data_IF_207784326482
#
_entry.id   IF_207784326482
#
_cell.length_a   1.000
_cell.length_b   1.000
_cell.length_c   1.000
_cell.angle_alpha   90.00
_cell.angle_beta   90.00
_cell.angle_gamma   90.00
#
_symmetry.space_group_name_H-M   'P 1'
#
loop_
_entity.id
_entity.type
_entity.pdbx_description
1 polymer ?
#
# COMPACT_ATOMS: atom_id res chain seq x y z
N UNK A 1 2.03 0.70 4.78
CA UNK A 1 1.11 1.12 3.11
C UNK A 1 2.73 2.01 2.69
N UNK A 2 2.45 1.82 1.32
CA UNK A 2 3.68 1.40 0.43
C UNK A 2 3.32 2.72 -0.41
N UNK A 3 3.69 4.31 -0.76
CA UNK A 3 3.31 5.06 -1.29
C UNK A 3 4.56 5.74 -2.13
N UNK A 4 4.74 4.96 -3.37
CA UNK A 4 6.33 4.98 -4.00
C UNK A 4 6.36 5.60 -5.19
N UNK A 5 7.03 6.05 -5.91
CA UNK A 5 7.23 6.48 -7.85
C UNK A 5 6.11 7.24 -7.97
N UNK A 6 5.42 8.01 -7.35
CA UNK A 6 4.03 8.33 -7.77
C UNK A 6 3.76 9.83 -8.11
N UNK A 7 3.36 10.75 -8.88
CA UNK A 7 3.49 11.60 -9.28
C UNK A 7 2.34 12.74 -8.67
N UNK A 8 2.56 13.75 -8.24
CA UNK A 8 1.35 14.43 -7.86
C UNK A 8 1.10 16.13 -8.60
N UNK A 9 0.36 16.58 -9.01
CA UNK A 9 0.08 17.66 -9.87
C UNK A 9 -0.80 18.62 -10.34
N UNK A 10 -0.99 19.98 -10.11
CA UNK A 10 -2.34 20.49 -10.38
C UNK A 10 -3.27 20.60 -9.14
N UNK A 11 -3.14 19.72 -8.30
CA UNK A 11 -4.18 18.91 -6.80
C UNK A 11 -4.33 20.38 -5.76
N UNK A 12 -5.49 20.12 -5.27
CA UNK A 12 -5.82 21.16 -4.34
C UNK A 12 -5.14 20.19 -2.97
N UNK A 13 -4.84 19.35 -2.80
CA UNK A 13 -4.19 18.70 -1.85
C UNK A 13 -3.12 17.32 -2.58
N UNK A 14 -1.96 17.48 -2.79
CA UNK A 14 -1.29 16.80 -3.26
C UNK A 14 -0.80 15.12 -2.55
N UNK A 15 -0.07 14.80 -1.98
CA UNK A 15 -0.16 13.76 -1.05
C UNK A 15 -0.75 14.27 0.43
N UNK A 16 -1.82 13.49 0.52
CA UNK A 16 -2.81 13.77 2.13
C UNK A 16 -2.85 12.47 2.84
N UNK A 17 -2.47 12.75 4.03
CA UNK A 17 -3.11 11.49 4.73
C UNK A 17 -3.96 12.22 5.90
N UNK A 18 -4.27 11.17 6.42
CA UNK A 18 -5.39 11.60 7.41
C UNK A 18 -5.56 10.43 8.53
N UNK A 19 -5.47 10.84 9.54
CA UNK A 19 -5.29 9.86 10.76
C UNK A 19 -4.27 8.94 10.67
N UNK A 20 -4.43 7.65 11.50
CA UNK A 20 -3.46 7.11 11.83
C UNK A 20 -2.40 6.50 10.64
N UNK A 21 -1.93 6.98 9.71
CA UNK A 21 -0.92 5.98 8.86
C UNK A 21 0.61 5.82 8.96
N UNK A 22 0.77 5.79 10.22
CA UNK A 22 2.10 5.07 10.62
C UNK A 22 2.57 3.54 9.86
N UNK A 23 3.71 4.00 9.71
CA UNK A 23 4.40 2.67 8.88
C UNK A 23 4.33 3.02 7.55
N UNK A 24 3.61 3.74 7.29
CA UNK A 24 4.21 4.06 5.74
C UNK A 24 5.22 4.37 5.46
N UNK A 25 5.56 3.58 4.35
CA UNK A 25 6.93 4.31 3.49
C UNK A 25 6.46 5.13 2.20
N UNK A 26 6.27 6.33 2.50
CA UNK A 26 5.91 7.82 1.81
C UNK A 26 7.53 7.92 0.92
N UNK A 27 8.18 7.70 -0.55
CA UNK A 27 9.08 7.08 -1.17
C UNK A 27 9.75 7.21 -2.67
N UNK A 28 10.22 8.12 -3.16
CA UNK A 28 10.83 8.43 -4.14
C UNK A 28 9.36 9.01 -5.17
N UNK A 29 8.33 9.82 -4.35
CA UNK A 29 7.77 10.52 -5.13
C UNK A 29 8.11 11.91 -5.47
N UNK A 30 7.30 12.37 -6.49
CA UNK A 30 7.56 13.57 -7.02
C UNK A 30 6.08 14.72 -6.37
N UNK A 31 6.52 15.64 -5.93
CA UNK A 31 5.38 16.67 -5.83
C UNK A 31 5.64 18.22 -6.57
N UNK A 32 4.89 17.92 -7.88
CA UNK A 32 4.74 19.02 -8.44
C UNK A 32 4.25 20.26 -8.10
N UNK A 33 3.42 21.56 -8.56
CA UNK A 33 3.01 22.14 -8.26
C UNK A 33 1.57 22.01 -7.99
N UNK A 34 0.70 22.68 -6.65
CA UNK A 34 -0.05 21.84 -6.12
C UNK A 34 -0.43 23.17 -5.09
N UNK A 35 -1.38 23.27 -4.53
CA UNK A 35 -2.42 24.31 -3.30
C UNK A 35 -1.14 24.05 -2.23
N UNK A 36 -1.27 22.28 -1.66
CA UNK A 36 -0.71 21.40 -0.76
C UNK A 36 0.54 20.25 -1.25
N UNK A 37 1.66 20.61 -1.51
CA UNK A 37 2.42 19.34 -1.54
C UNK A 37 2.51 18.21 -1.11
N UNK A 38 2.34 17.97 0.41
CA UNK A 38 2.29 17.14 1.06
C UNK A 38 1.52 17.66 2.97
N UNK A 39 0.13 17.08 2.98
CA UNK A 39 -0.62 17.36 4.14
C UNK A 39 -0.80 16.65 5.20
N UNK A 40 -0.12 16.22 6.12
CA UNK A 40 -0.77 15.61 7.18
C UNK A 40 -1.82 16.19 8.09
N UNK A 41 -2.90 15.87 7.53
CA UNK A 41 -4.27 16.45 9.08
C UNK A 41 -4.36 15.78 9.52
N UNK A 42 -3.92 15.75 11.02
CA UNK A 42 -4.18 14.78 12.39
C UNK A 42 -3.67 13.44 12.04
N UNK A 43 -2.74 13.55 11.30
CA UNK A 43 -2.23 12.17 10.49
C UNK A 43 -0.80 12.01 11.48
N UNK A 44 -0.45 10.53 11.68
CA UNK A 44 1.04 10.73 12.37
C UNK A 44 1.65 9.78 10.98
N UNK A 45 2.65 9.38 10.02
CA UNK A 45 2.59 8.82 8.92
C UNK A 45 4.26 7.50 9.19
N UNK A 46 4.57 7.90 10.33
CA UNK A 46 5.57 7.53 10.81
C UNK A 46 7.47 8.05 10.07
N UNK A 47 8.26 7.54 10.53
CA UNK A 47 9.53 8.27 10.32
C UNK A 47 9.89 8.08 8.49
N UNK A 48 10.36 9.07 8.07
CA UNK A 48 10.50 8.51 6.60
C UNK A 48 12.16 8.83 6.19
N UNK A 49 13.00 7.75 6.38
CA UNK A 49 14.28 7.76 6.03
C UNK A 49 14.44 8.12 4.91
N UNK A 50 15.76 8.98 4.89
CA UNK A 50 16.17 9.31 3.40
C UNK A 50 15.15 9.13 1.64
N UNK A 51 13.92 8.93 2.08
CA UNK A 51 13.39 8.27 1.29
C UNK A 51 13.14 8.96 -0.35
N UNK A 52 14.26 9.98 -0.58
CA UNK A 52 14.44 10.41 -2.20
C UNK A 52 12.97 11.10 -3.00
N UNK A 53 12.20 11.56 -1.84
CA UNK A 53 11.03 12.28 -2.33
C UNK A 53 11.65 13.31 -2.73
N UNK A 54 11.25 14.19 -3.76
CA UNK A 54 11.37 15.15 -4.85
C UNK A 54 10.06 16.42 -4.59
N UNK A 55 10.52 17.99 -4.11
CA UNK A 55 9.92 18.59 -4.32
C UNK A 55 10.46 19.67 -5.61
N UNK A 56 8.94 20.27 -6.04
CA UNK A 56 9.12 21.42 -7.22
C UNK A 56 9.54 22.73 -6.60
N UNK A 57 10.99 22.76 -7.17
CA UNK A 57 11.67 23.82 -7.26
C UNK A 57 11.63 25.39 -7.74
N UNK A 58 9.94 25.29 -8.47
CA UNK A 58 9.79 26.47 -8.79
C UNK A 58 9.36 27.46 -7.99
N UNK A 59 9.54 28.73 -8.08
CA UNK A 59 9.26 29.84 -6.91
C UNK A 59 7.81 29.70 -7.32
N UNK A 60 7.12 29.75 -5.78
CA UNK A 60 5.43 29.51 -6.54
C UNK A 60 4.72 28.40 -6.16
N UNK A 61 5.30 27.25 -6.62
CA UNK A 61 5.04 25.97 -7.17
C UNK A 61 3.66 25.54 -6.12
N UNK A 62 3.44 25.98 -4.55
CA UNK A 62 3.25 25.60 -3.76
C UNK A 62 2.22 26.82 -3.11
N UNK A 63 0.80 26.97 -3.19
CA UNK A 63 0.06 27.75 -3.31
C UNK A 63 -0.27 28.27 -1.77
N UNK A 64 0.11 26.84 -0.71
CA UNK A 64 -0.35 27.52 0.44
C UNK A 64 1.25 26.91 1.06
N UNK A 65 1.63 25.37 1.06
CA UNK A 65 3.14 24.99 1.59
C UNK A 65 3.29 23.87 1.06
N UNK A 66 4.09 23.76 0.41
CA UNK A 66 5.22 22.37 -0.04
C UNK A 66 4.67 21.52 1.29
N UNK A 67 4.75 21.53 2.14
CA UNK A 67 4.72 20.53 3.15
C UNK A 67 3.89 21.06 4.74
N UNK A 68 2.42 20.47 4.54
CA UNK A 68 1.86 20.89 5.93
C UNK A 68 1.68 19.99 6.84
N UNK A 69 1.76 19.81 8.21
CA UNK A 69 1.10 18.92 9.57
C UNK A 69 0.65 19.76 10.35
N UNK A 70 -0.93 19.33 10.45
CA UNK A 70 -2.09 20.14 11.12
C UNK A 70 -1.98 18.90 12.45
N UNK A 71 -1.71 19.04 13.93
CA UNK A 71 -1.90 18.33 14.42
C UNK A 71 -3.26 18.32 15.02
N UNK A 72 -3.45 17.24 15.71
CA UNK A 72 -4.78 17.15 16.55
C UNK A 72 -4.33 17.13 17.87
N UNK A 73 -4.98 18.06 18.68
CA UNK A 73 -4.60 18.97 19.84
C UNK A 73 -5.06 17.58 21.10
N UNK A 74 -5.52 16.65 20.52
CA UNK A 74 -6.31 15.65 21.75
C UNK A 74 -5.48 14.57 21.22
N UNK A 75 -4.47 14.66 20.18
CA UNK A 75 -3.65 13.19 20.14
C UNK A 75 -2.08 13.88 19.73
N UNK A 76 -1.37 13.85 21.37
CA UNK A 76 0.48 14.34 21.12
C UNK A 76 1.25 13.46 19.99
N UNK A 77 0.87 12.22 19.85
CA UNK A 77 1.30 11.65 18.26
C UNK A 77 1.03 11.86 16.54
N UNK A 78 0.25 12.42 16.76
CA UNK A 78 -0.26 13.86 15.79
C UNK A 78 0.86 14.81 15.69
N UNK A 79 1.90 15.04 16.39
CA UNK A 79 2.84 15.91 16.25
C UNK A 79 4.30 16.02 15.59
N UNK A 80 4.52 16.57 14.96
CA UNK A 80 6.31 16.68 14.08
C UNK A 80 7.15 15.30 14.29
N UNK A 81 7.21 15.05 15.59
CA UNK A 81 8.20 14.18 16.55
C UNK A 81 7.64 12.23 15.99
N UNK A 82 6.85 12.01 15.32
CA UNK A 82 6.20 11.11 15.64
C UNK A 82 5.95 10.85 13.82
N UNK A 83 6.49 11.95 12.83
CA UNK A 83 6.27 11.80 11.05
C UNK A 83 7.73 12.25 10.68
N UNK A 84 8.53 12.63 11.42
CA UNK A 84 10.20 13.19 10.97
C UNK A 84 10.78 12.61 9.52
N UNK A 85 11.19 13.89 9.00
CA UNK A 85 11.84 12.78 7.74
C UNK A 85 13.38 13.37 7.81
N UNK A 86 14.13 12.59 7.70
CA UNK A 86 15.42 12.47 7.37
C UNK A 86 15.68 12.43 6.17
N UNK A 87 16.20 13.88 5.66
CA UNK A 87 16.43 13.84 4.39
C UNK A 87 18.00 13.63 3.83
N UNK A 88 18.48 12.62 3.31
CA UNK A 88 19.61 12.74 2.35
C UNK A 88 20.53 13.47 2.08
N UNK A 89 19.71 14.52 1.41
CA UNK A 89 20.21 15.46 0.90
C UNK A 89 19.63 17.15 1.15
N UNK A 90 20.20 18.41 1.81
CA UNK A 90 19.48 19.46 1.49
C UNK A 90 19.43 20.36 0.58
N UNK A 91 19.68 19.82 -0.67
CA UNK A 91 19.25 20.43 -1.78
C UNK A 91 17.94 20.35 -2.16
N UNK A 92 17.55 21.87 -2.64
CA UNK A 92 16.11 22.44 -2.86
C UNK A 92 15.13 21.19 -3.85
N UNK A 93 15.58 20.42 -3.85
CA UNK A 93 14.21 19.00 -4.98
C UNK A 93 14.21 18.16 -3.81
N UNK A 94 15.19 18.39 -2.82
CA UNK A 94 15.04 17.12 -1.37
C UNK A 94 14.32 17.63 -0.42
N UNK A 95 14.64 19.06 0.20
CA UNK A 95 14.27 19.51 1.43
C UNK A 95 13.27 20.63 0.38
N UNK A 96 11.82 20.20 1.18
CA UNK A 96 10.88 20.90 0.26
C UNK A 96 10.84 23.12 1.00
N UNK A 97 10.46 23.66 -0.35
CA UNK A 97 10.32 24.93 0.34
C UNK A 97 9.34 25.29 0.99
N UNK A 98 9.08 26.37 2.37
CA UNK A 98 7.46 26.61 2.65
C UNK A 98 6.98 25.43 3.65
N UNK A 99 7.59 24.99 4.61
CA UNK A 99 6.77 23.79 5.54
C UNK A 99 6.45 24.83 6.82
N UNK A 100 5.51 23.48 7.15
CA UNK A 100 4.88 24.03 8.72
C UNK A 100 4.44 23.01 9.63
N UNK A 101 5.17 22.31 10.53
CA UNK A 101 6.25 23.72 11.09
C UNK A 101 7.70 23.10 10.90
N UNK A 102 8.24 24.37 10.90
CA UNK A 102 9.26 25.30 10.15
C UNK A 102 10.61 24.21 10.68
N UNK A 103 10.71 23.91 12.17
CA UNK A 103 11.60 22.94 12.53
C UNK A 103 11.11 21.80 13.16
N UNK A 104 12.22 20.84 13.16
CA UNK A 104 11.82 19.42 14.18
C UNK A 104 11.49 18.56 12.70
N UNK A 105 10.37 19.14 11.84
CA UNK A 105 9.72 18.25 10.78
C UNK A 105 11.15 17.57 10.07
N UNK A 106 11.72 18.26 9.17
CA UNK A 106 12.35 17.70 8.28
C UNK A 106 14.02 18.34 8.46
N UNK A 107 14.90 17.28 8.96
CA UNK A 107 16.32 16.97 9.20
C UNK A 107 16.79 16.75 8.69
N UNK A 108 18.30 16.81 8.22
CA UNK A 108 19.25 16.54 7.25
C UNK A 108 19.80 15.17 8.04
N UNK A 109 19.91 13.87 7.11
CA UNK A 109 20.38 12.96 7.62
C UNK A 109 21.43 12.59 6.50
N UNK A 110 23.05 12.62 6.47
CA UNK A 110 23.49 12.37 5.08
C UNK A 110 23.74 10.88 5.23
N UNK A 111 23.28 10.21 3.48
CA UNK A 111 23.64 8.57 3.05
C UNK A 111 23.00 8.86 2.00
N UNK A 112 22.96 7.49 1.50
CA UNK A 112 21.99 6.95 0.51
C UNK A 112 21.06 6.98 0.52
N UNK A 113 20.06 7.25 -0.30
CA UNK A 113 18.59 7.40 -0.87
C UNK A 113 18.16 5.78 -0.49
N UNK A 114 17.42 5.65 0.35
CA UNK A 114 15.99 4.96 0.45
C UNK A 114 14.86 5.16 -0.71
N UNK A 115 15.36 4.21 -1.92
CA UNK A 115 14.54 3.91 -2.59
C UNK A 115 13.18 2.93 -2.37
N UNK A 116 12.58 2.99 -3.09
CA UNK A 116 10.63 2.44 -3.06
C UNK A 116 11.23 0.66 -2.07
N UNK A 117 12.51 -0.12 -2.03
CA UNK A 117 12.51 -1.12 -1.92
C UNK A 117 13.89 -1.00 -1.04
N UNK A 118 14.67 0.47 -0.82
CA UNK A 118 15.96 0.08 0.23
C UNK A 118 15.22 -0.29 1.40
N UNK A 119 16.40 -0.87 2.56
CA UNK A 119 15.93 -0.94 3.80
C UNK A 119 15.27 -0.13 4.45
N UNK A 120 13.73 -0.21 4.65
CA UNK A 120 12.63 0.47 5.07
C UNK A 120 12.82 1.07 6.34
N UNK A 121 14.05 0.30 7.04
CA UNK A 121 14.02 0.44 8.49
C UNK A 121 15.32 0.90 9.33
N UNK A 122 16.40 0.65 8.43
CA UNK A 122 17.49 1.37 9.59
C UNK A 122 17.22 3.29 10.09
N UNK A 123 16.84 2.94 11.25
CA UNK A 123 16.29 4.20 11.82
C UNK A 123 16.42 4.51 13.21
N UNK A 124 17.38 5.32 13.87
CA UNK A 124 17.58 5.73 15.37
C UNK A 124 15.45 5.62 15.59
N UNK A 125 16.20 5.61 17.11
CA UNK A 125 14.69 5.92 17.83
C UNK A 125 14.97 7.46 17.92
N UNK A 126 13.79 8.44 17.44
CA UNK A 126 13.21 9.67 17.34
C UNK A 126 12.98 10.27 19.07
N UNK A 127 13.29 11.60 18.72
CA UNK A 127 13.22 11.86 20.46
C UNK A 127 11.76 11.73 20.94
N UNK A 128 10.89 11.69 20.42
CA UNK A 128 8.83 10.73 21.17
C UNK A 128 9.20 9.94 21.25
N UNK A 129 9.93 8.88 20.12
CA UNK A 129 10.38 7.02 20.71
C UNK A 129 11.43 7.09 21.79
N UNK A 130 12.18 7.66 21.98
CA UNK A 130 12.87 7.41 23.35
C UNK A 130 12.47 7.91 24.52
N UNK A 131 11.77 9.06 24.37
CA UNK A 131 10.55 9.39 25.69
C UNK A 131 9.71 8.68 26.01
N UNK A 132 9.05 8.22 24.89
CA UNK A 132 8.38 6.43 24.92
C UNK A 132 9.00 5.22 25.77
N UNK A 133 10.23 5.09 25.41
CA UNK A 133 10.67 3.63 25.70
C UNK A 133 11.50 4.43 27.18
N UNK A 134 11.93 5.11 27.36
CA UNK A 134 12.54 5.66 28.68
C UNK A 134 11.13 6.35 29.22
N UNK A 135 9.99 5.85 29.45
CA UNK A 135 9.15 6.52 30.05
C UNK A 135 8.20 8.11 30.67
N UNK A 136 9.33 8.73 29.68
CA UNK A 136 9.01 10.25 29.77
C UNK A 136 8.18 10.96 28.96
N UNK A 137 7.49 10.04 28.26
CA UNK A 137 6.84 10.98 27.55
C UNK A 137 5.15 10.84 28.03
N UNK A 138 4.52 12.36 28.04
CA UNK A 138 3.37 12.51 28.78
C UNK A 138 2.63 12.03 27.93
N UNK A 139 1.62 11.24 28.20
CA UNK A 139 0.38 10.03 27.54
C UNK A 139 -0.72 10.52 28.22
N UNK A 140 -0.73 11.32 28.84
CA UNK A 140 -2.15 12.49 29.66
C UNK A 140 -3.22 12.51 28.15
N UNK A 141 -4.45 11.96 28.44
CA UNK A 141 -5.46 12.34 27.65
C UNK A 141 -5.69 11.20 26.10
N UNK A 142 -4.64 9.95 26.00
CA UNK A 142 -4.44 9.13 24.84
C UNK A 142 -5.51 8.20 25.50
N UNK A 143 -6.29 7.41 24.82
CA UNK A 143 -7.25 6.43 25.08
C UNK A 143 -6.80 4.92 25.47
N UNK A 144 -6.98 4.18 26.44
CA UNK A 144 -6.67 2.65 26.36
C UNK A 144 -5.99 2.06 25.00
N UNK A 145 -6.86 2.53 23.75
CA UNK A 145 -6.05 1.83 21.87
C UNK A 145 -5.37 2.48 21.77
N UNK A 146 -5.31 3.99 22.01
CA UNK A 146 -4.07 4.57 21.27
C UNK A 146 -2.73 4.67 22.07
N UNK A 147 -2.76 4.33 23.45
CA UNK A 147 -1.57 4.02 24.34
C UNK A 147 -1.15 2.63 23.80
N UNK A 148 -2.47 1.46 23.54
CA UNK A 148 -1.91 0.14 22.96
C UNK A 148 -1.67 0.11 21.48
N UNK A 149 -1.70 1.03 20.73
CA UNK A 149 -1.26 0.99 19.36
C UNK A 149 0.06 1.59 19.15
N UNK A 150 0.31 2.47 20.06
CA UNK A 150 1.92 3.42 20.35
C UNK A 150 2.82 2.57 20.40
N UNK A 151 2.41 1.77 21.71
CA UNK A 151 3.53 0.98 22.30
C UNK A 151 3.65 -0.66 21.39
N UNK A 152 2.77 -0.93 20.99
CA UNK A 152 2.49 -2.24 19.72
C UNK A 152 3.81 -1.69 18.59
N UNK A 153 3.60 -0.28 18.09
CA UNK A 153 4.12 -0.07 16.77
C UNK A 153 5.58 0.34 17.21
N UNK A 154 6.40 0.64 18.39
CA UNK A 154 7.51 0.90 19.26
C UNK A 154 8.23 -0.32 19.35
N UNK A 155 7.14 -1.57 19.82
CA UNK A 155 7.67 -3.29 19.88
C UNK A 155 8.24 -3.45 18.52
N UNK A 156 7.03 -3.36 17.48
CA UNK A 156 7.35 -3.80 15.84
C UNK A 156 8.85 -3.00 15.47
N UNK A 157 9.11 -1.88 15.56
CA UNK A 157 10.19 -1.24 15.55
C UNK A 157 11.76 -1.85 15.72
N UNK A 158 11.51 -2.19 17.16
CA UNK A 158 12.35 -2.83 18.13
C UNK A 158 12.56 -4.38 17.79
N UNK A 159 11.40 -5.28 17.37
CA UNK A 159 11.28 -6.66 16.72
C UNK A 159 12.31 -6.99 14.98
N UNK A 160 11.74 -5.64 14.16
CA UNK A 160 12.91 -5.48 13.35
C UNK A 160 13.96 -4.49 13.18
N UNK A 161 14.59 -4.11 14.09
CA UNK A 161 15.48 -3.43 14.11
C UNK A 161 16.52 -3.80 15.82
N UNK A 162 17.17 -4.57 15.84
CA UNK A 162 17.56 -5.65 16.85
C UNK A 162 18.50 -4.32 17.56
N UNK A 163 19.69 -3.55 16.16
CA UNK A 163 21.13 -2.94 16.96
C UNK A 163 20.27 -1.67 17.44
N UNK A 164 18.62 -1.26 17.86
CA UNK A 164 18.42 -0.24 18.33
C UNK A 164 18.03 -0.50 20.31
N UNK A 165 18.19 -2.05 20.16
CA UNK A 165 18.13 -2.52 21.96
C UNK A 165 19.77 -2.76 21.97
N UNK A 166 20.51 -1.87 22.27
CA UNK A 166 21.84 -2.42 22.54
C UNK A 166 21.53 -2.85 24.07
N UNK A 167 22.21 -3.29 24.79
CA UNK A 167 22.17 -4.14 26.18
C UNK A 167 22.25 -3.24 27.20
N UNK A 168 21.39 -3.07 28.08
CA UNK A 168 21.27 -2.17 29.26
C UNK A 168 20.57 -0.71 28.90
N UNK A 169 20.42 -0.60 27.39
CA UNK A 169 19.10 0.53 26.87
C UNK A 169 17.47 0.27 27.53
N UNK A 170 17.25 1.60 27.85
CA UNK A 170 16.10 1.91 27.85
C UNK A 170 14.83 1.33 26.92
N UNK A 171 15.04 0.72 25.54
CA UNK A 171 14.66 0.05 24.56
C UNK A 171 14.61 -1.06 24.83
N UNK A 172 15.78 -1.83 24.73
CA UNK A 172 15.63 -3.23 25.99
C UNK A 172 14.81 -3.34 27.06
N UNK A 173 15.31 -2.77 27.99
CA UNK A 173 14.12 -2.64 28.89
C UNK A 173 12.44 -2.99 28.78
N UNK A 174 12.40 -1.96 27.81
CA UNK A 174 10.40 -1.80 27.02
C UNK A 174 10.23 -3.03 26.39
N UNK A 175 11.32 -3.57 25.52
CA UNK A 175 11.00 -4.69 25.14
C UNK A 175 10.91 -5.93 25.55
N UNK A 176 11.98 -6.05 26.75
CA UNK A 176 11.91 -7.16 27.43
C UNK A 176 10.32 -7.27 28.74
N UNK A 177 9.99 -6.24 28.75
CA UNK A 177 8.85 -5.36 29.99
C UNK A 177 7.43 -5.97 29.80
N UNK A 178 7.57 -6.54 27.43
CA UNK A 178 6.07 -6.85 27.33
C UNK A 178 6.53 -8.20 26.11
N UNK A 179 7.40 -8.91 26.45
CA UNK A 179 7.34 -10.33 26.46
C UNK A 179 6.39 -11.14 26.90
N UNK A 180 5.58 -12.26 26.32
CA UNK A 180 4.87 -13.22 26.73
C UNK A 180 3.35 -11.99 26.69
N UNK A 181 3.14 -10.98 26.65
CA UNK A 181 2.13 -10.28 26.95
C UNK A 181 1.19 -10.90 25.15
N UNK A 182 -0.34 -10.16 25.38
CA UNK A 182 -0.74 -10.25 24.13
C UNK A 182 -0.37 -9.34 23.18
N UNK A 183 0.03 -7.98 23.41
CA UNK A 183 0.75 -7.16 22.49
C UNK A 183 1.49 -7.68 22.03
N UNK A 184 2.59 -7.87 22.55
CA UNK A 184 3.84 -9.09 22.06
C UNK A 184 3.65 -9.92 20.79
N UNK A 185 2.62 -10.77 21.28
CA UNK A 185 1.75 -11.76 20.26
C UNK A 185 1.44 -11.43 19.13
N UNK A 186 0.51 -9.99 19.33
CA UNK A 186 0.10 -9.72 18.06
C UNK A 186 1.01 -9.07 17.22
N UNK A 187 2.17 -8.30 18.06
CA UNK A 187 3.06 -7.66 17.29
C UNK A 187 3.59 -8.88 16.46
N UNK A 188 3.80 -9.59 17.24
CA UNK A 188 4.98 -10.85 16.59
C UNK A 188 4.30 -11.21 15.19
N UNK A 189 2.77 -11.56 15.06
CA UNK A 189 2.44 -12.12 13.94
C UNK A 189 1.78 -11.30 12.92
N UNK A 190 2.03 -9.88 13.44
CA UNK A 190 2.06 -8.78 12.35
C UNK A 190 2.90 -8.63 11.64
N UNK A 191 4.15 -9.07 12.33
CA UNK A 191 5.56 -8.83 11.52
C UNK A 191 5.68 -10.37 10.81
N UNK A 192 5.69 -11.54 11.46
CA UNK A 192 5.32 -12.73 10.39
C UNK A 192 4.86 -12.55 9.04
N UNK A 193 3.42 -12.20 9.45
CA UNK A 193 2.40 -11.61 8.38
C UNK A 193 2.35 -10.71 7.28
N UNK A 194 3.60 -9.77 7.34
CA UNK A 194 4.21 -8.64 6.71
C UNK A 194 4.75 -9.59 5.96
N UNK A 195 6.17 -10.22 6.60
CA UNK A 195 7.57 -10.79 5.88
C UNK A 195 6.95 -12.05 4.83
N UNK A 196 5.59 -12.70 5.38
CA UNK A 196 5.05 -13.70 4.26
C UNK A 196 4.34 -12.82 3.22
N UNK A 197 3.82 -11.74 3.31
CA UNK A 197 3.68 -11.06 1.67
C UNK A 197 4.39 -10.76 0.98
N UNK A 198 5.74 -10.55 1.14
CA UNK A 198 7.03 -10.06 0.58
C UNK A 198 7.81 -11.22 0.55
N UNK A 199 8.07 -11.17 -1.26
CA UNK A 199 9.00 -12.01 -1.94
C UNK A 199 10.53 -12.35 -0.51
N UNK A 200 10.82 -13.31 -0.85
CA UNK A 200 12.21 -13.83 -0.53
C UNK A 200 13.02 -12.93 -1.27
N UNK A 201 14.34 -12.69 -0.96
CA UNK A 201 14.79 -12.22 -1.80
C UNK A 201 15.78 -13.01 -2.12
N UNK A 202 15.87 -14.23 -2.50
CA UNK A 202 16.41 -15.35 -3.32
C UNK A 202 15.13 -15.22 -4.71
N UNK A 203 13.57 -15.17 -4.42
CA UNK A 203 12.61 -15.80 -4.93
C UNK A 203 12.81 -14.00 -6.19
N UNK A 204 12.38 -12.84 -5.46
CA UNK A 204 12.84 -11.67 -6.21
C UNK A 204 14.10 -11.66 -7.24
N UNK A 205 15.16 -12.27 -6.45
CA UNK A 205 16.03 -12.21 -7.44
C UNK A 205 16.15 -12.82 -8.61
N UNK A 206 15.01 -14.16 -8.57
CA UNK A 206 14.82 -15.21 -9.72
C UNK A 206 13.83 -14.44 -10.13
N UNK A 207 13.03 -13.52 -10.41
CA UNK A 207 11.91 -12.69 -10.67
C UNK A 207 12.43 -11.75 -11.88
N UNK A 208 13.31 -10.73 -11.20
CA UNK A 208 14.23 -10.10 -11.51
C UNK A 208 14.53 -10.38 -12.72
N UNK A 209 16.03 -12.30 -12.93
CA UNK A 209 16.40 -12.38 -13.46
C UNK A 209 15.75 -12.94 -14.94
N UNK A 210 14.41 -13.67 -14.73
CA UNK A 210 13.60 -14.15 -15.93
C UNK A 210 13.35 -13.12 -16.32
N UNK A 211 13.09 -12.17 -16.11
CA UNK A 211 11.92 -10.78 -16.31
C UNK A 211 12.79 -9.88 -17.10
N UNK A 212 14.11 -10.07 -16.87
CA UNK A 212 15.20 -9.20 -17.64
C UNK A 212 15.46 -10.18 -18.76
N UNK A 213 15.57 -11.81 -18.47
CA UNK A 213 16.18 -12.23 -19.73
C UNK A 213 14.60 -12.34 -20.46
N UNK A 214 13.46 -12.49 -20.35
CA UNK A 214 12.15 -12.39 -20.87
C UNK A 214 11.91 -10.99 -21.98
N UNK A 215 12.85 -9.84 -21.52
CA UNK A 215 13.04 -8.47 -22.14
C UNK A 215 13.94 -8.68 -23.45
N UNK A 216 14.81 -9.06 -23.01
CA UNK A 216 16.20 -9.31 -23.82
C UNK A 216 15.77 -10.53 -25.18
N UNK A 217 15.07 -11.56 -24.72
CA UNK A 217 14.50 -12.40 -25.95
C UNK A 217 13.47 -11.48 -26.51
N UNK A 218 12.98 -10.48 -26.20
CA UNK A 218 11.63 -9.74 -27.03
C UNK A 218 12.45 -9.07 -28.11
N UNK A 219 14.04 -8.52 -27.13
CA UNK A 219 14.28 -7.26 -28.15
C UNK A 219 15.26 -8.06 -29.43
N UNK A 220 15.35 -9.81 -28.96
CA UNK A 220 16.40 -10.05 -30.37
C UNK A 220 15.57 -10.62 -31.08
N UNK A 221 14.21 -10.95 -30.45
CA UNK A 221 12.78 -11.01 -31.56
C UNK A 221 12.71 -10.14 -32.81
N UNK A 222 12.79 -8.78 -31.82
CA UNK A 222 12.56 -7.89 -32.67
C UNK A 222 13.79 -7.06 -33.39
N UNK A 223 14.48 -7.26 -33.10
CA UNK A 223 16.23 -7.28 -33.92
C UNK A 223 16.19 -8.95 -34.89
N UNK A 224 15.67 -9.75 -34.86
CA UNK A 224 15.63 -10.56 -36.45
C UNK A 224 14.32 -10.31 -36.91
N UNK A 225 13.33 -9.62 -36.61
CA UNK A 225 12.19 -8.85 -37.40
C UNK A 225 13.08 -7.82 -38.42
N UNK A 226 13.47 -6.82 -37.08
CA UNK A 226 14.01 -6.03 -38.14
C UNK A 226 14.92 -6.07 -39.25
N UNK A 227 15.68 -7.21 -38.90
CA UNK A 227 17.10 -7.54 -39.73
C UNK A 227 16.27 -8.37 -41.14
N UNK A 228 15.64 -8.84 -41.27
CA UNK A 228 14.62 -9.42 -41.89
C UNK A 228 14.15 -8.65 -43.38
N UNK A 229 15.37 -8.87 -44.33
CA UNK A 229 14.76 -8.11 -45.74
C UNK A 229 13.66 -9.33 -45.96
N UNK A 230 12.48 -8.13 -46.57
CA UNK A 230 10.89 -8.49 -47.26
C UNK A 230 11.58 -9.53 -48.43
N UNK A 231 11.27 -10.87 -48.07
CA UNK A 231 11.71 -12.16 -49.16
C UNK A 231 11.02 -11.77 -50.58
N UNK A 232 11.38 -12.14 -51.51
CA UNK A 232 10.91 -11.80 -52.91
C UNK A 232 9.81 -13.21 -53.27
N UNK A 233 9.65 -14.28 -51.98
CA UNK A 233 8.68 -14.86 -52.42
C UNK A 233 8.52 -16.04 -51.06
N UNK A 234 7.51 -16.32 -50.81
CA UNK A 234 6.93 -17.45 -49.97
C UNK A 234 7.86 -18.46 -49.60
N UNK A 235 8.53 -19.29 -50.53
CA UNK A 235 9.53 -20.41 -50.28
C UNK A 235 10.52 -19.83 -49.89
N UNK A 236 11.24 -18.55 -50.41
CA UNK A 236 12.82 -17.86 -49.83
C UNK A 236 12.22 -17.35 -48.10
N UNK A 237 10.86 -17.25 -47.83
CA UNK A 237 10.57 -16.69 -46.35
C UNK A 237 10.83 -17.92 -46.02
N UNK A 238 10.46 -18.91 -46.04
CA UNK A 238 10.33 -20.35 -45.29
C UNK A 238 11.78 -20.88 -44.96
N UNK A 239 12.91 -20.88 -46.31
CA UNK A 239 14.33 -21.44 -46.25
C UNK A 239 15.12 -20.69 -45.77
N UNK A 240 14.83 -19.23 -45.25
CA UNK A 240 15.32 -18.68 -44.41
C UNK A 240 16.15 -18.71 -42.91
N UNK A 241 17.29 -19.05 -42.89
CA UNK A 241 17.75 -18.99 -41.29
C UNK A 241 16.99 -18.15 -40.17
N UNK A 242 16.57 -17.31 -40.82
CA UNK A 242 15.57 -16.25 -39.73
C UNK A 242 14.35 -16.98 -39.02
N UNK A 243 13.81 -18.10 -39.69
CA UNK A 243 12.81 -18.84 -39.29
C UNK A 243 13.53 -19.89 -38.39
N UNK A 244 14.23 -20.35 -38.28
CA UNK A 244 15.11 -21.40 -37.43
C UNK A 244 15.45 -20.34 -36.06
N UNK A 245 15.98 -19.63 -36.45
CA UNK A 245 16.39 -17.79 -35.73
C UNK A 245 15.74 -17.66 -34.41
N UNK A 246 14.15 -17.65 -35.06
CA UNK A 246 13.25 -17.00 -34.71
C UNK A 246 12.51 -17.78 -33.68
N UNK A 247 11.90 -19.41 -34.49
CA UNK A 247 11.65 -20.74 -33.69
C UNK A 247 12.56 -21.00 -32.14
N UNK A 248 14.27 -20.92 -32.47
CA UNK A 248 14.89 -21.06 -31.04
C UNK A 248 14.54 -19.84 -29.95
N UNK A 249 14.55 -18.90 -30.62
CA UNK A 249 13.97 -17.24 -29.64
C UNK A 249 13.05 -17.55 -28.88
N UNK A 250 11.65 -18.22 -29.44
CA UNK A 250 10.78 -18.08 -28.75
C UNK A 250 10.03 -19.80 -28.04
N UNK A 251 11.22 -20.53 -28.63
CA UNK A 251 11.40 -21.61 -27.74
C UNK A 251 12.17 -21.15 -26.54
N UNK A 252 12.98 -20.64 -26.21
CA UNK A 252 13.55 -19.79 -25.34
C UNK A 252 12.46 -19.13 -24.52
N UNK A 253 11.94 -18.48 -25.01
CA UNK A 253 10.95 -17.63 -24.40
C UNK A 253 10.08 -17.91 -23.56
N UNK A 254 9.61 -19.20 -24.07
CA UNK A 254 8.69 -20.37 -23.33
C UNK A 254 8.79 -20.78 -22.49
N UNK A 255 10.20 -21.36 -22.51
CA UNK A 255 11.34 -22.16 -21.37
C UNK A 255 11.37 -21.19 -19.95
N UNK A 256 11.76 -19.87 -20.42
CA UNK A 256 11.87 -18.94 -19.61
C UNK A 256 11.04 -18.36 -18.96
N UNK A 257 9.40 -18.02 -19.02
CA UNK A 257 8.61 -17.81 -18.98
C UNK A 257 7.92 -19.44 -17.83
N UNK A 258 8.35 -20.29 -18.27
CA UNK A 258 7.67 -21.87 -17.33
C UNK A 258 8.89 -21.92 -16.20
N UNK A 259 9.97 -21.14 -16.22
CA UNK A 259 10.64 -20.96 -15.29
C UNK A 259 10.25 -20.20 -14.28
N UNK A 260 9.57 -19.01 -14.74
CA UNK A 260 9.28 -17.96 -14.43
C UNK A 260 8.01 -18.33 -13.81
N UNK A 261 7.14 -18.94 -13.70
CA UNK A 261 5.76 -19.21 -13.90
C UNK A 261 5.83 -20.39 -12.76
N UNK A 262 6.99 -21.27 -12.41
CA UNK A 262 7.27 -22.09 -11.60
C UNK A 262 7.72 -21.48 -10.36
N UNK A 263 8.29 -20.21 -10.61
CA UNK A 263 8.94 -19.87 -9.29
C UNK A 263 7.88 -18.93 -8.09
N UNK A 264 6.68 -18.59 -9.59
CA UNK A 264 5.42 -17.94 -8.84
C UNK A 264 5.21 -18.50 -8.16
N UNK A 265 4.37 -20.41 -8.45
CA UNK A 265 3.73 -21.20 -8.11
C UNK A 265 4.66 -21.33 -6.75
N UNK A 266 5.63 -21.62 -6.87
CA UNK A 266 6.10 -22.25 -5.29
C UNK A 266 5.99 -20.98 -4.32
N UNK A 267 6.36 -19.68 -4.79
CA UNK A 267 5.91 -18.65 -3.89
C UNK A 267 4.33 -18.60 -3.09
N UNK A 268 3.66 -19.43 -4.23
CA UNK A 268 1.93 -18.90 -3.74
C UNK A 268 1.93 -20.16 -2.71
N UNK A 269 2.84 -21.55 -3.09
CA UNK A 269 2.55 -22.59 -1.91
C UNK A 269 3.18 -22.01 -0.84
N UNK A 270 4.41 -21.33 -1.01
CA UNK A 270 4.98 -20.91 0.40
C UNK A 270 4.52 -19.95 1.10
N UNK A 271 3.96 -19.29 0.53
CA UNK A 271 2.66 -17.75 1.11
C UNK A 271 1.52 -18.59 1.85
N UNK A 272 0.74 -19.80 0.81
CA UNK A 272 -0.25 -20.22 1.93
C UNK A 272 -0.22 -21.38 3.09
N UNK A 273 1.37 -21.55 2.92
CA UNK A 273 1.64 -22.37 4.28
C UNK A 273 2.07 -21.53 5.61
N UNK A 274 2.71 -20.29 4.96
CA UNK A 274 3.31 -19.42 6.19
C UNK A 274 1.83 -19.09 6.49
N UNK A 275 0.85 -18.36 6.03
CA UNK A 275 -0.44 -17.32 6.50
C UNK A 275 -1.32 -18.98 7.41
N UNK A 276 -1.05 -19.97 6.94
CA UNK A 276 -1.64 -21.06 8.00
C UNK A 276 -0.86 -21.18 9.49
N UNK A 277 0.54 -20.94 9.07
CA UNK A 277 0.81 -20.96 10.59
C UNK A 277 0.86 -19.45 11.55
N UNK A 278 0.61 -18.06 10.70
CA UNK A 278 0.33 -16.93 11.26
C UNK A 278 -1.58 -17.41 12.03
N UNK A 279 -2.33 -18.17 11.01
CA UNK A 279 -3.40 -18.29 11.40
C UNK A 279 -3.25 -19.14 13.29
N UNK A 280 -2.65 -20.27 12.93
CA UNK A 280 -2.66 -21.11 14.20
C UNK A 280 -1.87 -20.30 14.83
N UNK A 281 -0.99 -19.37 14.94
CA UNK A 281 -0.51 -18.52 16.20
C UNK A 281 -1.91 -17.42 16.59
N UNK A 282 -2.38 -16.87 15.61
CA UNK A 282 -3.50 -16.26 15.74
C UNK A 282 -4.71 -16.76 16.88
N UNK A 283 -4.93 -18.16 16.49
CA UNK A 283 -6.18 -18.99 17.77
C UNK A 283 -5.16 -19.21 19.17
N UNK A 284 -4.33 -18.96 19.11
CA UNK A 284 -3.56 -19.44 20.35
C UNK A 284 -3.99 -18.04 21.18
N UNK A 285 -3.65 -17.04 20.53
CA UNK A 285 -3.86 -15.87 21.50
C UNK A 285 -5.31 -15.41 21.88
N UNK A 286 -5.59 -14.94 23.33
CA UNK A 286 -6.85 -14.59 24.42
C UNK A 286 -6.33 -12.99 24.22
N UNK A 287 -7.31 -12.61 23.46
CA UNK A 287 -7.53 -10.96 23.71
C UNK A 287 -8.10 -10.54 24.98
N UNK A 288 -7.97 -9.69 25.29
CA UNK A 288 -8.51 -9.31 26.73
C UNK A 288 -8.97 -7.80 26.73
N UNK A 289 -9.34 -7.15 25.38
CA UNK A 289 -9.70 -5.78 25.25
C UNK A 289 -10.40 -5.66 23.66
N UNK A 290 -11.48 -4.86 23.55
CA UNK A 290 -11.71 -4.59 22.00
C UNK A 290 -10.51 -4.35 21.40
N UNK A 291 -9.64 -3.66 21.57
CA UNK A 291 -8.62 -3.20 20.18
C UNK A 291 -7.88 -4.77 19.63
N UNK A 292 -7.69 -5.73 20.86
CA UNK A 292 -6.79 -6.40 21.12
C UNK A 292 -7.16 -7.75 19.99
N UNK A 293 -8.95 -7.74 20.31
CA UNK A 293 -9.65 -8.92 19.71
C UNK A 293 -10.09 -8.05 18.14
N UNK A 294 -9.96 -7.19 17.92
CA UNK A 294 -10.82 -6.60 16.45
C UNK A 294 -8.94 -6.80 15.95
N UNK A 295 -7.84 -6.21 16.32
CA UNK A 295 -6.83 -6.45 15.68
C UNK A 295 -6.45 -8.23 15.79
N UNK A 296 -6.72 -8.87 16.24
CA UNK A 296 -6.64 -10.48 16.17
C UNK A 296 -7.57 -10.67 14.88
N UNK A 297 -8.85 -9.77 14.96
CA UNK A 297 -10.03 -10.90 13.75
C UNK A 297 -9.68 -10.35 12.46
N UNK A 298 -8.97 -9.12 12.38
CA UNK A 298 -8.82 -8.48 11.57
C UNK A 298 -7.55 -9.26 10.29
N UNK A 299 -6.46 -9.23 11.62
CA UNK A 299 -5.53 -10.42 11.00
C UNK A 299 -5.87 -11.85 10.37
N UNK A 300 -6.57 -12.37 11.30
CA UNK A 300 -7.47 -13.54 10.61
C UNK A 300 -7.90 -13.47 9.38
N UNK A 301 -8.81 -12.80 9.04
CA UNK A 301 -9.49 -12.38 7.94
C UNK A 301 -8.20 -12.01 6.81
N UNK A 302 -7.36 -11.28 7.10
CA UNK A 302 -6.30 -10.66 6.14
C UNK A 302 -5.29 -12.05 5.75
N UNK A 303 -5.36 -13.08 6.56
CA UNK A 303 -4.25 -14.08 6.39
C UNK A 303 -4.92 -15.39 5.60
N UNK A 304 -6.49 -15.15 5.90
CA UNK A 304 -7.42 -16.08 4.49
C UNK A 304 -7.54 -15.07 3.49
N UNK A 305 -7.53 -14.27 3.49
CA UNK A 305 -7.49 -13.81 2.03
C UNK A 305 -6.07 -13.47 1.62
N UNK A 306 -4.80 -13.44 1.80
CA UNK A 306 -3.58 -13.46 1.22
C UNK A 306 -3.39 -15.09 0.92
N UNK A 307 -4.03 -16.54 1.57
CA UNK A 307 -4.29 -17.87 1.14
C UNK A 307 -4.94 -18.06 0.09
N UNK A 308 -5.32 -17.25 -0.46
CA UNK A 308 -6.57 -16.89 -1.82
C UNK A 308 -7.97 -17.14 -1.72
N UNK A 309 -8.20 -17.15 -0.48
CA UNK A 309 -9.98 -17.32 -0.38
C UNK A 309 -10.34 -15.79 -0.45
N UNK A 310 -11.01 -15.64 -0.97
CA UNK A 310 -12.09 -14.27 -0.84
C UNK A 310 -12.85 -13.74 -0.02
N UNK A 311 -12.55 -12.83 0.41
CA UNK A 311 -13.33 -12.31 1.61
C UNK A 311 -15.15 -12.60 1.20
N UNK A 312 -16.02 -13.02 2.20
CA UNK A 312 -17.44 -13.60 2.08
C UNK A 312 -18.05 -12.34 2.77
N UNK A 313 -19.28 -12.52 2.91
CA UNK A 313 -20.34 -11.94 3.14
C UNK A 313 -20.44 -11.59 5.02
N UNK A 314 -20.15 -12.41 5.47
CA UNK A 314 -19.58 -12.59 7.14
C UNK A 314 -18.37 -11.58 7.03
N UNK A 315 -17.35 -11.54 6.45
CA UNK A 315 -15.96 -10.43 6.20
C UNK A 315 -16.16 -9.46 6.15
N UNK A 316 -16.85 -9.13 5.13
CA UNK A 316 -17.64 -8.06 4.92
C UNK A 316 -18.25 -7.21 5.52
N UNK A 317 -19.39 -7.99 6.32
CA UNK A 317 -20.33 -7.25 7.97
C UNK A 317 -19.30 -7.55 8.90
N UNK A 318 -18.14 -7.69 8.86
CA UNK A 318 -17.16 -7.94 10.24
C UNK A 318 -16.63 -6.45 9.59
N UNK A 319 -15.99 -6.09 8.84
CA UNK A 319 -14.97 -4.97 8.02
C UNK A 319 -15.70 -3.79 8.50
N UNK A 320 -17.33 -3.80 7.65
CA UNK A 320 -18.34 -2.70 8.04
C UNK A 320 -18.21 -2.68 9.45
N UNK A 321 -18.75 -3.58 10.46
CA UNK A 321 -18.60 -3.53 11.85
C UNK A 321 -17.66 -2.82 12.62
N UNK A 322 -16.15 -2.78 12.30
CA UNK A 322 -15.18 -2.45 13.10
C UNK A 322 -14.67 -0.79 12.12
N UNK A 323 -15.31 -1.02 10.95
CA UNK A 323 -15.15 0.64 10.20
C UNK A 323 -15.77 1.64 11.29
N UNK A 324 -16.92 1.56 11.88
CA UNK A 324 -17.88 1.93 12.23
C UNK A 324 -17.66 2.46 13.68
N UNK A 325 -16.99 1.57 14.32
CA UNK A 325 -16.23 1.89 15.63
C UNK A 325 -15.25 3.10 15.85
N UNK A 326 -15.58 4.28 17.13
CA UNK A 326 -14.09 4.57 17.33
C UNK A 326 -13.01 4.33 17.13
N UNK A 327 -12.06 4.80 16.71
CA UNK A 327 -10.35 4.69 16.98
C UNK A 327 -10.13 4.25 18.14
N UNK A 328 -10.80 5.19 19.50
CA UNK A 328 -10.54 5.24 20.61
C UNK A 328 -10.71 4.43 21.43
N UNK A 329 -11.75 3.17 20.64
CA UNK A 329 -12.14 2.12 21.36
C UNK A 329 -11.86 0.74 20.63
N UNK A 330 -11.84 0.70 19.38
CA UNK A 330 -11.19 0.07 18.44
C UNK A 330 -9.83 -0.10 18.09
N UNK A 331 -9.17 0.88 18.18
CA UNK A 331 -7.51 0.95 17.78
C UNK A 331 -7.04 1.39 16.43
N UNK A 332 -6.10 1.47 15.68
CA UNK A 332 -5.59 1.47 14.82
C UNK A 332 -6.83 0.30 13.51
N UNK A 333 -6.74 -1.18 14.12
CA UNK A 333 -7.48 -1.77 12.92
C UNK A 333 -8.77 -1.38 12.54
N UNK A 334 -9.07 -0.05 13.43
CA UNK A 334 -10.57 0.73 12.63
C UNK A 334 -10.14 1.61 11.29
N UNK A 335 -8.98 2.61 11.47
CA UNK A 335 -8.75 2.68 10.24
C UNK A 335 -8.18 1.64 9.42
N UNK A 336 -7.53 0.69 9.68
CA UNK A 336 -7.36 -0.22 8.53
C UNK A 336 -8.58 -0.83 7.62
N UNK A 337 -9.75 -1.14 8.56
CA UNK A 337 -10.88 -1.57 8.35
C UNK A 337 -11.53 -0.44 7.02
N UNK A 338 -11.38 0.72 7.14
CA UNK A 338 -11.90 1.69 6.79
C UNK A 338 -11.25 1.57 5.23
N UNK A 339 -10.13 1.49 5.38
CA UNK A 339 -9.28 1.32 3.77
C UNK A 339 -9.72 0.21 3.13
N UNK A 340 -10.30 -1.33 3.89
CA UNK A 340 -11.10 -2.00 3.10
C UNK A 340 -12.04 -2.35 2.24
N UNK A 341 -12.92 -0.95 2.78
CA UNK A 341 -14.47 -0.90 2.32
C UNK A 341 -13.86 -0.38 0.65
N UNK A 342 -15.45 -0.36 0.29
CA UNK A 342 -15.61 -0.21 -1.28
C UNK A 342 -15.25 1.26 -1.13
N UNK A 343 -14.58 1.76 -2.09
CA UNK A 343 -14.07 3.04 -2.75
C UNK A 343 -15.38 4.17 -2.29
N UNK A 344 -16.66 3.53 -2.18
CA UNK A 344 -18.00 4.22 -2.45
C UNK A 344 -18.54 4.45 -1.13
N UNK A 345 -17.65 3.74 -0.36
CA UNK A 345 -18.36 3.80 1.36
C UNK A 345 -17.07 4.13 2.20
N UNK A 346 -15.80 4.01 1.70
CA UNK A 346 -14.81 5.20 2.35
C UNK A 346 -15.10 6.19 2.69
N UNK A 347 -15.27 6.93 1.90
CA UNK A 347 -15.83 8.34 1.36
C UNK A 347 -16.78 9.24 2.78
N UNK A 348 -17.34 7.91 3.37
CA UNK A 348 -18.53 8.34 4.76
C UNK A 348 -17.35 8.42 5.74
N UNK A 349 -16.43 7.93 5.95
CA UNK A 349 -15.36 7.99 6.95
C UNK A 349 -14.41 9.14 6.90
N UNK A 350 -14.29 9.76 5.64
CA UNK A 350 -13.48 10.99 5.50
C UNK A 350 -13.47 12.34 6.13
N UNK A 351 -14.82 12.30 7.10
CA UNK A 351 -14.75 13.34 7.69
C UNK A 351 -13.61 13.99 8.68
N UNK A 352 -13.30 15.45 7.68
CA UNK A 352 -12.61 16.29 8.53
C UNK A 352 -13.08 16.97 9.75
N UNK A 353 -14.27 16.32 10.18
CA UNK A 353 -14.78 17.03 11.56
C UNK A 353 -14.45 16.02 12.61
N UNK A 354 -13.79 16.27 13.74
CA UNK A 354 -13.51 15.48 14.94
C UNK A 354 -14.56 15.25 16.06
N UNK A 355 -15.57 16.50 15.71
CA UNK A 355 -16.27 16.56 16.63
C UNK A 355 -17.60 15.51 16.06
N UNK A 356 -17.74 14.73 14.94
CA UNK A 356 -18.46 13.80 14.34
C UNK A 356 -18.33 12.49 15.36
N UNK A 357 -19.64 11.94 15.75
CA UNK A 357 -20.03 10.47 16.92
C UNK A 357 -19.40 9.56 16.27
N UNK A 358 -18.40 9.01 16.86
CA UNK A 358 -18.32 7.58 15.54
C UNK A 358 -19.31 6.47 16.30
N UNK A 359 -19.31 5.44 15.53
CA UNK A 359 -20.95 4.66 15.44
C UNK A 359 -21.71 4.84 14.29
N UNK A 360 -21.02 5.27 13.00
CA UNK A 360 -22.20 5.70 11.86
C UNK A 360 -22.76 4.31 11.49
N UNK A 361 -24.21 4.21 12.21
CA UNK A 361 -25.08 2.93 11.56
C UNK A 361 -24.83 3.33 10.10
N UNK A 362 -24.27 1.84 9.41
CA UNK A 362 -24.33 1.55 7.85
C UNK A 362 -26.13 1.94 8.00
N UNK A 363 -26.33 3.06 6.97
CA UNK A 363 -27.66 2.85 6.25
C UNK A 363 -27.54 2.69 5.05
N UNK A 364 -27.79 1.03 4.78
CA UNK A 364 -27.76 0.14 3.77
C UNK A 364 -28.79 1.19 2.03
N UNK A 365 -29.36 2.34 2.51
CA UNK A 365 -30.49 2.84 2.25
C UNK A 365 -29.43 3.96 1.10
N UNK A 366 -28.16 4.33 1.44
CA UNK A 366 -27.38 5.24 1.09
C UNK A 366 -26.54 4.64 0.02
N UNK A 367 -25.78 3.27 -0.18
CA UNK A 367 -25.50 2.71 -0.96
C UNK A 367 -27.30 2.37 -1.93
N UNK A 368 -26.73 3.40 -2.92
CA UNK A 368 -27.26 2.93 -4.15
C UNK A 368 -26.56 1.85 -4.75
N UNK A 369 -26.81 0.55 -5.01
CA UNK A 369 -26.19 -0.29 -5.64
C UNK A 369 -26.12 0.35 -7.21
N UNK A 370 -24.78 0.31 -7.36
CA UNK A 370 -24.22 0.55 -8.63
C UNK A 370 -24.54 -0.74 -9.48
N UNK A 371 -25.77 -0.15 -9.98
CA UNK A 371 -26.10 -1.07 -10.34
C UNK A 371 -25.87 -1.96 -11.82
N UNK A 372 -25.57 -3.54 -11.25
CA UNK A 372 -24.98 -4.54 -12.05
C UNK A 372 -25.47 -4.36 -13.43
N UNK A 373 -24.54 -3.64 -14.57
CA UNK A 373 -24.18 -4.16 -16.33
C UNK A 373 -24.65 -5.37 -15.91
N UNK A 374 -24.89 -6.17 -16.82
CA UNK A 374 -25.01 -7.37 -17.18
C UNK A 374 -25.16 -7.26 -18.71
N UNK A 375 -24.16 -8.17 -19.14
CA UNK A 375 -23.37 -8.44 -20.41
C UNK A 375 -23.75 -10.62 -20.45
N UNK A 376 -25.31 -10.36 -21.80
CA UNK A 376 -25.64 -11.52 -22.18
C UNK A 376 -25.05 -12.08 -23.49
N UNK A 377 -23.83 -12.41 -23.34
CA UNK A 377 -23.41 -13.35 -25.20
C UNK A 377 -24.45 -13.75 -25.86
N UNK A 378 -24.85 -14.17 -26.95
CA UNK A 378 -25.65 -15.03 -27.15
C UNK A 378 -25.37 -15.45 -28.64
N UNK A 379 -24.29 -16.64 -28.53
CA UNK A 379 -23.56 -17.24 -29.33
C UNK A 379 -24.44 -17.71 -30.89
N UNK A 380 -25.72 -18.09 -30.57
CA UNK A 380 -26.82 -18.68 -31.49
C UNK A 380 -27.13 -17.56 -32.53
N UNK A 381 -27.62 -16.09 -32.03
CA UNK A 381 -27.98 -15.24 -32.71
C UNK A 381 -26.59 -14.42 -33.46
N UNK A 382 -25.74 -14.49 -33.16
CA UNK A 382 -24.04 -13.52 -32.90
C UNK A 382 -24.68 -12.00 -32.89
N UNK A 383 -25.60 -11.94 -31.19
CA UNK A 383 -25.76 -10.84 -30.91
C UNK A 383 -25.44 -10.85 -29.33
N UNK A 384 -24.95 -9.85 -28.66
CA UNK A 384 -24.75 -9.01 -27.38
C UNK A 384 -25.84 -8.01 -27.01
N UNK A 385 -26.11 -8.74 -25.60
CA UNK A 385 -26.81 -7.99 -24.97
C UNK A 385 -26.38 -7.38 -24.10
N UNK A 386 -26.34 -5.99 -23.88
CA UNK A 386 -25.83 -5.48 -22.15
C UNK A 386 -27.15 -4.55 -21.62
N UNK A 387 -27.48 -5.05 -20.53
CA UNK A 387 -28.50 -4.31 -19.83
C UNK A 387 -27.68 -2.98 -18.83
N UNK A 388 -28.38 -2.07 -18.79
CA UNK A 388 -27.67 -1.04 -17.81
C UNK A 388 -28.83 -1.31 -16.71
N UNK A 389 -28.74 -0.50 -15.89
CA UNK A 389 -29.23 -0.90 -14.24
C UNK A 389 -30.19 0.30 -14.49
N UNK A 390 -29.85 1.49 -14.78
CA UNK A 390 -30.86 3.26 -14.77
C UNK A 390 -30.07 3.77 -15.93
N UNK A 391 -30.50 4.21 -16.43
CA UNK A 391 -30.17 5.52 -17.43
C UNK A 391 -28.93 6.11 -17.27
N UNK A 392 -28.20 4.75 -18.67
CA UNK A 392 -26.63 5.58 -18.46
C UNK A 392 -26.38 6.27 -19.39
N UNK A 393 -25.77 7.37 -19.91
CA UNK A 393 -24.79 7.75 -21.22
C UNK A 393 -23.21 7.44 -20.90
N UNK A 394 -22.66 7.21 -22.50
CA UNK A 394 -21.77 6.85 -22.25
C UNK A 394 -21.08 6.36 -23.88
N UNK A 395 -19.82 5.78 -23.82
CA UNK A 395 -19.18 4.86 -24.91
C UNK A 395 -19.07 3.36 -24.28
N UNK A 396 -19.70 2.55 -25.00
CA UNK A 396 -19.79 1.12 -25.03
C UNK A 396 -18.70 0.41 -25.66
N UNK A 397 -17.79 -0.11 -25.30
CA UNK A 397 -16.21 -0.66 -26.56
C UNK A 397 -16.52 -1.72 -26.14
N UNK A 398 -16.45 -2.64 -27.33
CA UNK A 398 -15.49 -3.88 -27.41
C UNK A 398 -14.16 -4.00 -28.02
N UNK A 399 -13.30 -5.12 -27.27
CA UNK A 399 -11.94 -5.35 -27.46
C UNK A 399 -11.77 -6.46 -27.68
N UNK A 400 -10.58 -6.66 -28.66
CA UNK A 400 -10.11 -7.94 -28.88
C UNK A 400 -9.03 -7.93 -27.18
N UNK A 401 -8.63 -9.42 -26.98
CA UNK A 401 -7.64 -9.61 -26.43
C UNK A 401 -6.29 -9.04 -26.40
N UNK A 402 -6.26 -8.46 -27.34
CA UNK A 402 -4.76 -8.00 -27.66
C UNK A 402 -5.44 -5.85 -27.24
N UNK A 403 -6.42 -5.89 -26.57
CA UNK A 403 -6.67 -4.22 -26.85
C UNK A 403 -7.12 -3.68 -27.81
N UNK A 404 -7.06 -4.43 -28.84
CA UNK A 404 -8.02 -3.34 -30.15
C UNK A 404 -9.39 -3.41 -30.21
N UNK A 405 -10.29 -2.20 -30.30
CA UNK A 405 -11.50 -1.83 -30.33
C UNK A 405 -11.55 -2.45 -31.85
N UNK A 406 -12.42 -3.65 -31.49
CA UNK A 406 -13.54 -4.25 -32.68
C UNK A 406 -15.06 -3.46 -32.66
N UNK A 407 -15.29 -2.50 -31.41
CA UNK A 407 -16.44 -2.03 -32.20
C UNK A 407 -16.76 -0.75 -30.85
N UNK A 408 -17.46 0.31 -31.37
CA UNK A 408 -18.13 1.14 -30.26
C UNK A 408 -19.40 1.36 -30.62
N UNK A 409 -20.12 1.81 -29.44
CA UNK A 409 -21.23 2.25 -29.16
C UNK A 409 -21.50 3.57 -28.76
N UNK A 410 -22.49 4.22 -29.08
CA UNK A 410 -22.95 5.82 -27.87
C UNK A 410 -23.77 5.12 -27.54
N UNK A 411 -23.99 4.98 -26.31
CA UNK A 411 -25.18 4.67 -25.28
C UNK A 411 -25.67 6.46 -24.84
N UNK A 412 -26.99 6.06 -25.71
CA UNK A 412 -27.50 7.86 -24.83
C UNK A 412 -29.03 7.26 -24.06
N UNK A 413 -28.89 8.28 -22.87
CA UNK A 413 -30.00 7.98 -22.09
C UNK A 413 -31.27 7.61 -22.78
N UNK A 414 -32.40 7.32 -22.69
CA UNK A 414 -33.55 7.23 -23.04
C UNK A 414 -34.72 7.54 -22.14
N UNK A 415 -34.62 9.23 -21.94
CA UNK A 415 -36.08 9.61 -21.48
C UNK A 415 -37.22 9.19 -21.74
N UNK A 416 -37.72 8.05 -21.02
CA UNK A 416 -38.77 7.57 -21.04
C UNK A 416 -39.95 8.19 -19.65
#
# INVERSE_FOLDING_TARGET
IIVCSNTTEDASRGFHFIFNSDGSTFSENQMNPSMWGLLLHWARIGDQVRTANRWSTSIGAFQMFAAQLVSNPQDPTTSSNFSQFLIHSPQPQFFPSNINPPMGWFNPDYGAANGCFGNIFTGSLTEGEQQLVSGSLNLSGLSGADLWDLERRMLLKLMRNPELMPPGSDAEAFYNARLGTVMYQLASVEQDWEQTMLPGAADQSAIDNYQNSIFGLLDQLAAIDANTPQPASFQEALDSLQVGARAAVLSQLRSTRNSLDAVLAGMYAQRTADLAAVQSTLDGINPSTVYETNRKQLFQMLSDWGAGQEPDSADLAFVRSLAAQCPSEGGDAVDFARNLLPVCEQGQYLSDDPSEPCNRSFSAAEVESPGKVSVHPNPTTSQLQVDFPAATSGTLRLLSISGVVLRSWQVKESLR
#
